data_IF_333850854153
#
_entry.id   IF_333850854153
#
_cell.length_a   1.000
_cell.length_b   1.000
_cell.length_c   1.000
_cell.angle_alpha   90.00
_cell.angle_beta   90.00
_cell.angle_gamma   90.00
#
_symmetry.space_group_name_H-M   'P 1'
#
loop_
_entity.id
_entity.type
_entity.pdbx_description
1 polymer ?
#
# COMPACT_ATOMS: atom_id res chain seq x y z
N UNK A 1 -2.61 7.77 -3.56
CA UNK A 1 -1.01 7.83 -3.81
C UNK A 1 0.11 8.67 -2.86
N UNK A 2 0.99 7.93 -2.47
CA UNK A 2 2.13 8.84 -1.96
C UNK A 2 3.43 8.19 -2.39
N UNK A 3 4.87 9.36 -2.02
CA UNK A 3 6.02 9.79 -2.69
C UNK A 3 7.02 9.27 -1.30
N UNK A 4 7.81 8.43 -1.27
CA UNK A 4 8.97 8.29 -0.26
C UNK A 4 9.95 9.58 -0.37
N UNK A 5 10.93 9.99 0.45
CA UNK A 5 12.09 10.60 0.40
C UNK A 5 12.94 10.26 -0.59
N UNK A 6 12.73 8.85 -1.15
CA UNK A 6 13.49 8.38 -2.20
C UNK A 6 12.80 8.65 -3.70
N UNK A 7 12.26 8.80 -3.44
CA UNK A 7 10.39 9.31 -5.27
C UNK A 7 10.21 8.31 -5.46
N UNK A 8 10.11 6.77 -4.42
CA UNK A 8 9.63 5.93 -4.82
C UNK A 8 7.91 6.10 -4.55
N UNK A 9 6.94 5.91 -5.50
CA UNK A 9 6.04 6.46 -5.56
C UNK A 9 5.23 4.93 -5.67
N UNK A 10 4.29 5.44 -4.40
CA UNK A 10 3.13 3.94 -4.02
C UNK A 10 1.56 4.01 -4.49
N UNK A 11 1.24 3.52 -5.19
CA UNK A 11 -0.89 3.68 -5.77
C UNK A 11 -1.28 1.83 -5.02
N UNK A 12 -2.61 2.66 -4.04
CA UNK A 12 -3.00 2.01 -3.74
C UNK A 12 -4.11 1.75 -5.19
N UNK A 13 -3.94 0.32 -5.52
CA UNK A 13 -4.99 -0.22 -6.45
C UNK A 13 -6.47 -1.09 -5.69
N UNK A 14 -7.57 -0.18 -5.61
CA UNK A 14 -8.33 -0.27 -4.72
C UNK A 14 -9.30 -1.92 -5.52
N UNK A 15 -9.16 -1.57 -7.01
CA UNK A 15 -9.99 -2.69 -7.94
C UNK A 15 -9.51 -4.10 -7.64
N UNK A 16 -8.09 -4.03 -7.79
CA UNK A 16 -7.11 -5.61 -7.39
C UNK A 16 -6.51 -5.73 -5.80
N UNK A 17 -7.13 -4.88 -5.01
CA UNK A 17 -6.69 -5.20 -3.52
C UNK A 17 -5.36 -5.46 -3.71
N UNK A 18 -4.23 -4.31 -4.21
CA UNK A 18 -2.72 -4.39 -3.83
C UNK A 18 -2.52 -2.89 -4.19
N UNK A 19 -1.12 -2.80 -3.79
CA UNK A 19 0.08 -1.70 -4.13
C UNK A 19 0.96 -1.45 -4.89
N UNK A 20 0.69 -0.92 -6.14
CA UNK A 20 1.51 -0.48 -7.05
C UNK A 20 2.93 -0.25 -6.79
N UNK A 21 4.34 -0.30 -6.80
CA UNK A 21 5.31 0.05 -6.27
C UNK A 21 5.89 0.84 -7.73
N UNK A 22 6.20 1.90 -7.84
CA UNK A 22 7.35 2.66 -8.85
C UNK A 22 8.28 3.43 -8.71
N UNK A 23 9.52 3.22 -9.77
CA UNK A 23 10.69 4.36 -8.89
C UNK A 23 10.13 5.48 -9.35
N UNK A 24 11.20 6.42 -8.79
CA UNK A 24 10.98 8.18 -9.39
C UNK A 24 11.02 8.27 -11.00
N UNK A 25 11.04 7.45 -11.77
CA UNK A 25 10.97 7.33 -12.98
C UNK A 25 9.98 7.11 -13.75
N UNK A 26 9.31 6.30 -12.65
CA UNK A 26 7.91 5.88 -12.99
C UNK A 26 7.83 4.59 -13.49
N UNK A 27 9.06 3.92 -13.40
CA UNK A 27 9.30 2.61 -13.88
C UNK A 27 8.57 1.33 -13.18
N UNK A 28 7.86 0.72 -13.39
CA UNK A 28 7.39 -0.95 -12.44
C UNK A 28 8.13 -1.26 -11.99
N UNK A 29 8.00 -1.38 -9.96
CA UNK A 29 9.36 -1.83 -9.40
C UNK A 29 8.29 -3.09 -9.28
N UNK A 30 7.12 -3.41 -8.26
CA UNK A 30 6.71 -4.40 -7.98
C UNK A 30 5.17 -3.98 -7.15
N UNK A 31 4.50 -5.25 -6.86
CA UNK A 31 3.42 -5.13 -6.20
C UNK A 31 3.45 -5.36 -5.03
N UNK A 32 2.72 -5.20 -3.90
CA UNK A 32 2.72 -5.41 -2.44
C UNK A 32 1.15 -5.74 -2.26
N UNK A 33 1.08 -6.59 -1.78
CA UNK A 33 -0.21 -7.82 -1.16
C UNK A 33 -0.65 -7.94 -2.31
N UNK A 34 -2.19 -9.04 -1.95
CA UNK A 34 -3.21 -9.41 -2.64
C UNK A 34 -4.49 -9.33 -2.31
N UNK A 35 -5.43 -9.83 -2.67
CA UNK A 35 -6.73 -10.21 -2.10
C UNK A 35 -6.61 -11.60 -1.02
N UNK A 36 -6.92 -11.31 -0.62
CA UNK A 36 -7.02 -12.58 0.85
C UNK A 36 -6.84 -12.36 2.79
N UNK A 37 -7.30 -13.41 3.30
CA UNK A 37 -7.20 -13.08 5.24
C UNK A 37 -5.76 -13.39 5.78
N UNK A 38 -4.53 -13.41 5.27
CA UNK A 38 -3.17 -13.31 5.57
C UNK A 38 -2.49 -12.56 6.00
N UNK A 39 -1.31 -12.91 6.75
CA UNK A 39 -0.92 -11.55 6.67
C UNK A 39 -0.31 -11.24 5.02
N UNK A 40 -0.30 -9.77 4.88
CA UNK A 40 -0.07 -8.95 3.86
C UNK A 40 -1.38 -9.19 2.58
N UNK A 41 -2.52 -9.93 3.03
CA UNK A 41 -3.18 -9.83 2.19
C UNK A 41 -4.33 -8.69 2.23
N UNK A 42 -4.93 -8.51 1.69
CA UNK A 42 -6.51 -7.03 1.67
C UNK A 42 -8.17 -8.10 1.33
N UNK A 43 -8.79 -7.74 2.05
CA UNK A 43 -9.74 -8.58 2.05
C UNK A 43 -10.99 -7.69 1.42
N UNK A 44 -11.06 -6.18 1.34
CA UNK A 44 -12.17 -5.62 0.76
C UNK A 44 -11.73 -4.22 -0.14
N UNK A 45 -12.34 -4.09 -1.11
CA UNK A 45 -11.58 -3.03 -2.24
C UNK A 45 -11.94 -1.18 -1.50
N UNK A 46 -12.66 -1.51 -0.13
CA UNK A 46 -13.22 0.04 -0.22
C UNK A 46 -12.46 0.72 0.82
N UNK A 47 -11.48 0.35 1.11
CA UNK A 47 -10.52 1.49 1.69
C UNK A 47 -9.45 1.31 2.07
N UNK A 48 -7.81 0.87 0.76
CA UNK A 48 -6.78 1.01 0.84
C UNK A 48 -6.45 2.47 1.23
N UNK A 49 -6.42 3.41 2.28
CA UNK A 49 -5.36 4.25 2.49
C UNK A 49 -3.68 4.12 3.00
N UNK A 50 -3.04 4.95 1.74
CA UNK A 50 -1.98 5.10 2.38
C UNK A 50 -1.84 6.50 3.20
N UNK A 51 -0.42 5.81 3.89
CA UNK A 51 0.38 6.92 4.61
C UNK A 51 1.64 6.75 4.55
N UNK A 52 2.36 7.55 4.71
CA UNK A 52 3.54 7.75 5.55
C UNK A 52 3.97 8.14 6.68
N UNK A 53 4.79 7.36 7.62
CA UNK A 53 5.01 7.86 8.96
C UNK A 53 6.26 8.48 8.76
N UNK A 54 6.64 8.94 10.20
CA UNK A 54 8.27 9.69 10.30
C UNK A 54 9.52 8.85 9.61
N UNK A 55 9.25 7.66 9.78
CA UNK A 55 10.35 6.96 9.07
C UNK A 55 9.89 6.18 7.64
N UNK A 56 9.01 7.05 6.94
CA UNK A 56 8.98 6.37 5.84
C UNK A 56 8.23 4.91 5.74
N UNK A 57 7.91 4.27 6.66
CA UNK A 57 7.47 3.07 6.46
C UNK A 57 5.86 3.32 5.92
N UNK A 58 5.51 2.50 4.87
CA UNK A 58 3.97 2.56 3.99
C UNK A 58 2.91 1.96 5.00
N UNK A 59 2.01 2.79 5.69
CA UNK A 59 0.94 2.12 6.51
C UNK A 59 -0.42 2.47 5.71
N UNK A 60 -0.39 1.04 5.79
CA UNK A 60 -2.10 0.75 4.78
C UNK A 60 -3.08 0.51 6.05
N UNK A 61 -4.29 1.45 6.13
CA UNK A 61 -5.18 1.48 6.71
C UNK A 61 -6.67 0.53 6.21
N UNK A 62 -6.59 -0.55 6.56
CA UNK A 62 -8.06 -1.09 6.35
C UNK A 62 -9.08 -0.84 7.23
N UNK A 63 -10.43 -0.26 7.49
CA UNK A 63 -10.97 0.35 7.58
C UNK A 63 -11.67 -0.65 7.89
N UNK A 64 -11.86 -1.86 8.18
CA UNK A 64 -12.47 -3.15 8.70
C UNK A 64 -11.53 -4.08 9.11
N UNK A 65 -10.46 -4.18 8.89
CA UNK A 65 -9.54 -5.36 9.47
C UNK A 65 -8.43 -4.87 9.99
N UNK A 66 -8.55 -4.68 11.36
CA UNK A 66 -7.78 -3.97 12.55
C UNK A 66 -6.73 -2.97 12.10
N UNK A 67 -6.71 -1.59 13.37
CA UNK A 67 -6.05 -0.44 13.09
C UNK A 67 -4.12 -0.47 13.12
N UNK A 68 -4.00 -2.15 13.30
CA UNK A 68 -2.43 -2.23 13.18
C UNK A 68 -1.72 -2.86 12.47
N UNK A 69 -1.32 -2.00 10.89
CA UNK A 69 -0.45 -2.64 10.35
C UNK A 69 0.36 -1.57 9.59
N UNK A 70 1.74 -2.16 9.73
CA UNK A 70 2.92 -1.31 9.15
C UNK A 70 3.46 -2.38 8.29
N UNK A 71 4.17 -1.97 7.17
CA UNK A 71 4.55 -2.29 6.05
C UNK A 71 6.16 -1.74 6.10
#
# INVERSE_FOLDING_TARGET
MVINSKGDIFIADGQNLHIQVFDHQGEFIRTIGRKGQGPGEFITTDNIKLSLYKNQSLYVCDFRANPNYQI
#
